data_IF_001725866545
#
_entry.id   IF_001725866545
#
_cell.length_a   1.000
_cell.length_b   1.000
_cell.length_c   1.000
_cell.angle_alpha   90.00
_cell.angle_beta   90.00
_cell.angle_gamma   90.00
#
_symmetry.space_group_name_H-M   'P 1'
#
loop_
_entity.id
_entity.type
_entity.pdbx_description
1 polymer ?
#
# COMPACT_ATOMS: atom_id res chain seq x y z
N UNK A 1 -12.73 0.01 34.40
CA UNK A 1 -13.41 -0.46 33.64
C UNK A 1 -12.63 -1.03 32.35
N UNK A 2 -12.57 -2.45 31.77
CA UNK A 2 -11.42 -3.03 31.28
C UNK A 2 -12.11 -2.29 30.03
N UNK A 3 -11.72 -1.36 29.01
CA UNK A 3 -12.44 -1.30 27.62
C UNK A 3 -12.25 -2.60 26.79
N UNK A 4 -13.24 -2.80 25.94
CA UNK A 4 -13.06 -4.41 25.56
C UNK A 4 -11.76 -4.06 24.48
N UNK A 5 -11.39 -5.17 24.33
CA UNK A 5 -10.18 -5.40 23.38
C UNK A 5 -10.70 -5.30 21.41
N UNK A 6 -10.01 -3.87 21.67
CA UNK A 6 -10.50 -4.17 20.16
C UNK A 6 -9.82 -5.29 18.81
N UNK A 7 -11.17 -6.11 18.55
CA UNK A 7 -10.54 -7.22 17.49
C UNK A 7 -9.59 -6.61 16.36
N UNK A 8 -8.97 -7.91 16.54
CA UNK A 8 -7.59 -7.68 15.68
C UNK A 8 -7.72 -7.28 14.21
N UNK A 9 -7.29 -5.88 13.56
CA UNK A 9 -7.19 -5.87 12.08
C UNK A 9 -6.97 -7.06 11.22
N UNK A 10 -8.08 -7.61 10.50
CA UNK A 10 -7.58 -8.63 10.00
C UNK A 10 -7.73 -8.23 7.93
N UNK A 11 -6.85 -9.06 7.38
CA UNK A 11 -6.70 -8.52 6.16
C UNK A 11 -8.24 -9.08 5.40
N UNK A 12 -8.49 -8.26 4.52
CA UNK A 12 -9.91 -8.40 3.85
C UNK A 12 -9.00 -7.94 2.19
N UNK A 13 -9.14 -9.27 1.66
CA UNK A 13 -9.25 -9.14 -0.21
C UNK A 13 -10.70 -8.70 -0.92
N UNK A 14 -10.98 -7.91 -1.33
CA UNK A 14 -12.49 -7.78 -1.81
C UNK A 14 -11.99 -8.05 -3.39
N UNK A 15 -12.55 -8.18 -4.31
CA UNK A 15 -12.13 -8.72 -5.80
C UNK A 15 -13.42 -8.57 -6.32
N UNK A 16 -13.48 -8.23 -7.92
CA UNK A 16 -13.93 -8.03 -8.47
C UNK A 16 -13.87 -8.38 -9.73
N UNK A 17 -14.38 -9.22 -10.98
CA UNK A 17 -14.19 -9.24 -12.26
C UNK A 17 -14.89 -9.17 -13.64
N UNK A 18 -14.78 -8.27 -14.14
CA UNK A 18 -16.02 -8.50 -15.72
C UNK A 18 -15.01 -8.97 -16.99
N UNK A 19 -15.73 -8.99 -18.04
CA UNK A 19 -15.11 -8.68 -19.40
C UNK A 19 -14.34 -7.41 -19.51
N UNK A 20 -14.22 -6.35 -18.85
CA UNK A 20 -13.72 -4.99 -19.11
C UNK A 20 -12.96 -4.45 -17.89
N UNK A 21 -13.22 -4.60 -17.02
CA UNK A 21 -12.10 -5.00 -15.82
C UNK A 21 -12.57 -6.11 -14.82
N UNK A 22 -10.88 -5.97 -13.91
CA UNK A 22 -10.78 -6.79 -12.69
C UNK A 22 -10.44 -5.87 -11.55
N UNK A 23 -10.59 -5.93 -10.51
CA UNK A 23 -10.39 -4.95 -9.43
C UNK A 23 -10.02 -5.51 -8.04
N UNK A 24 -8.80 -5.71 -7.77
CA UNK A 24 -8.52 -6.34 -6.19
C UNK A 24 -8.39 -5.29 -5.61
N UNK A 25 -8.92 -5.13 -4.14
CA UNK A 25 -8.89 -4.17 -3.09
C UNK A 25 -8.68 -5.10 -2.08
N UNK A 26 -6.98 -4.54 -1.72
CA UNK A 26 -6.31 -5.23 -0.36
C UNK A 26 -6.47 -4.12 0.95
N UNK A 27 -7.14 -4.61 2.27
CA UNK A 27 -7.34 -3.80 3.30
C UNK A 27 -6.76 -4.71 3.98
N UNK A 28 -5.42 -4.22 4.84
CA UNK A 28 -4.74 -4.51 5.81
C UNK A 28 -3.91 -5.84 5.16
N UNK A 29 -2.93 -5.71 4.28
CA UNK A 29 -2.51 -6.52 3.61
C UNK A 29 -1.66 -7.45 3.81
N UNK A 30 -1.01 -8.84 4.03
CA UNK A 30 0.27 -9.42 4.62
C UNK A 30 1.39 -9.13 2.73
N UNK A 31 2.43 -9.39 3.64
CA UNK A 31 3.12 -9.16 2.48
C UNK A 31 2.77 -10.41 1.18
N UNK A 32 2.53 -11.99 1.91
CA UNK A 32 1.98 -13.08 0.65
C UNK A 32 1.09 -12.21 -0.06
N UNK A 33 0.41 -11.83 0.77
CA UNK A 33 -1.18 -11.82 0.12
C UNK A 33 -0.58 -10.46 -1.25
N UNK A 34 -0.27 -9.33 -1.04
CA UNK A 34 -0.24 -8.41 -2.20
C UNK A 34 1.64 -8.69 -2.72
N UNK A 35 2.23 -9.32 -2.23
CA UNK A 35 3.11 -10.18 -3.21
C UNK A 35 2.23 -10.82 -4.43
N UNK A 36 1.89 -11.51 -4.10
CA UNK A 36 0.73 -12.51 -5.00
C UNK A 36 -0.27 -11.70 -6.08
N UNK A 37 -0.45 -10.81 -5.24
CA UNK A 37 -1.68 -9.92 -6.47
C UNK A 37 -0.49 -9.26 -7.22
N UNK A 38 0.51 -8.59 -6.86
CA UNK A 38 0.90 -7.95 -7.56
C UNK A 38 2.15 -8.88 -8.64
N UNK A 39 2.34 -9.98 -8.34
CA UNK A 39 2.23 -11.09 -9.34
C UNK A 39 1.26 -11.52 -10.66
N UNK A 40 0.60 -11.58 -9.71
CA UNK A 40 -0.87 -11.69 -10.88
C UNK A 40 -1.32 -10.95 -11.91
N UNK A 41 -1.11 -9.69 -11.21
CA UNK A 41 -1.13 -8.06 -11.63
C UNK A 41 0.01 -8.26 -13.10
N UNK A 42 1.24 -8.18 -12.87
CA UNK A 42 2.25 -8.19 -14.11
C UNK A 42 2.38 -9.70 -14.93
N UNK A 43 1.48 -10.22 -14.48
CA UNK A 43 1.74 -11.86 -15.56
C UNK A 43 0.32 -11.61 -16.02
N UNK A 44 -0.47 -10.81 -15.81
CA UNK A 44 -2.06 -10.97 -16.79
C UNK A 44 -2.06 -10.58 -17.77
N UNK A 45 -2.67 -11.28 -18.68
CA UNK A 45 -3.14 -10.17 -20.22
C UNK A 45 -3.59 -9.07 -20.47
N UNK A 46 -3.82 -8.07 -19.54
CA UNK A 46 -4.60 -7.13 -19.13
C UNK A 46 -3.31 -5.99 -19.63
N UNK A 47 -4.30 -5.36 -20.42
CA UNK A 47 -3.36 -3.85 -21.02
C UNK A 47 -3.21 -2.68 -20.30
N UNK A 48 -4.27 -2.87 -19.38
CA UNK A 48 -3.99 -1.37 -18.57
C UNK A 48 -4.15 -1.57 -17.04
N UNK A 49 -2.94 -1.05 -16.51
CA UNK A 49 -2.59 -1.70 -14.98
C UNK A 49 -2.87 -0.31 -14.01
N UNK A 50 -3.32 -0.43 -12.68
CA UNK A 50 -3.34 0.81 -12.23
C UNK A 50 -3.02 0.09 -10.86
N UNK A 51 -2.16 0.45 -10.15
CA UNK A 51 -1.61 0.32 -8.61
C UNK A 51 -1.96 1.31 -7.85
N UNK A 52 -2.53 1.39 -7.12
CA UNK A 52 -3.04 2.33 -5.96
C UNK A 52 -2.61 2.42 -4.69
N UNK A 53 -1.70 3.09 -4.15
CA UNK A 53 -1.19 2.65 -2.72
C UNK A 53 -1.63 3.58 -2.09
N UNK A 54 -2.70 3.50 -0.72
CA UNK A 54 -3.21 4.47 0.13
C UNK A 54 -2.71 4.20 1.34
N UNK A 55 -1.65 4.22 2.02
CA UNK A 55 -1.31 3.45 3.00
C UNK A 55 0.05 4.07 3.52
N UNK A 56 0.57 3.56 4.53
CA UNK A 56 1.81 4.54 5.35
C UNK A 56 3.13 3.66 4.84
N UNK A 57 4.16 4.86 4.19
CA UNK A 57 5.12 4.66 3.73
C UNK A 57 6.56 5.06 4.49
N UNK A 58 7.78 4.23 4.45
CA UNK A 58 8.92 4.22 5.46
C UNK A 58 9.82 5.68 4.75
N UNK A 59 9.32 7.12 5.14
CA UNK A 59 10.45 8.36 4.56
C UNK A 59 11.85 7.95 4.47
N UNK A 60 12.32 6.81 5.12
CA UNK A 60 13.61 6.28 5.00
C UNK A 60 13.95 5.36 3.46
N UNK A 61 13.50 4.64 2.66
CA UNK A 61 13.16 4.06 1.55
C UNK A 61 12.34 3.81 0.70
N UNK A 62 11.21 4.19 1.17
CA UNK A 62 9.76 4.09 0.13
C UNK A 62 8.76 3.30 0.15
N UNK A 63 9.21 2.09 1.30
CA UNK A 63 8.89 1.11 1.28
C UNK A 63 7.37 0.96 2.18
N UNK A 64 5.93 1.00 1.30
CA UNK A 64 4.80 0.52 1.90
C UNK A 64 4.63 -0.40 3.41
N UNK A 65 4.20 0.05 4.39
CA UNK A 65 4.00 -0.80 5.58
C UNK A 65 2.59 -1.54 5.20
N UNK A 66 2.74 -2.88 5.89
CA UNK A 66 1.90 -3.72 5.68
C UNK A 66 1.68 -4.52 7.23
N UNK A 67 1.04 -5.22 7.16
CA UNK A 67 0.71 -5.90 8.90
C UNK A 67 1.74 -6.63 9.24
N UNK A 68 2.63 -7.43 8.92
CA UNK A 68 3.53 -8.57 8.72
C UNK A 68 4.77 -8.46 8.18
N UNK A 69 4.72 -7.18 7.53
CA UNK A 69 6.05 -6.64 7.24
C UNK A 69 5.92 -5.10 6.41
N UNK A 70 7.02 -5.39 5.19
CA UNK A 70 6.53 -4.42 4.00
C UNK A 70 7.19 -4.53 2.91
N UNK A 71 6.53 -4.31 1.77
CA UNK A 71 6.72 -4.08 0.29
C UNK A 71 7.17 -2.98 0.03
N UNK A 72 9.27 -3.66 -0.46
CA UNK A 72 9.73 -2.37 -0.98
C UNK A 72 9.80 -2.30 -2.72
N UNK A 73 10.41 -1.19 -3.20
CA UNK A 73 11.05 -1.18 -4.74
C UNK A 73 11.71 -2.80 -4.88
N UNK A 74 12.25 -2.83 -4.45
CA UNK A 74 13.13 -4.14 -4.51
C UNK A 74 12.07 -5.25 -4.51
N UNK A 75 11.21 -5.51 -3.87
CA UNK A 75 10.03 -6.31 -4.11
C UNK A 75 9.77 -6.14 -5.58
N UNK A 76 8.97 -5.15 -6.00
CA UNK A 76 8.23 -5.04 -7.22
C UNK A 76 9.21 -4.98 -8.21
N UNK A 77 10.80 -4.68 -7.69
CA UNK A 77 11.75 -4.85 -8.98
C UNK A 77 11.95 -6.02 -9.40
N UNK A 78 11.71 -7.58 -8.34
CA UNK A 78 11.89 -8.71 -8.20
C UNK A 78 10.70 -9.25 -9.17
N UNK A 79 9.64 -8.98 -8.61
CA UNK A 79 8.17 -9.52 -9.24
C UNK A 79 7.97 -8.79 -10.37
N UNK A 80 8.82 -7.93 -11.18
CA UNK A 80 9.10 -7.37 -12.51
C UNK A 80 9.62 -8.43 -13.65
N UNK A 81 11.07 -8.67 -12.75
CA UNK A 81 11.74 -9.68 -13.21
C UNK A 81 11.71 -11.49 -13.44
N UNK A 82 9.93 -11.92 -12.54
CA UNK A 82 9.75 -12.90 -12.87
C UNK A 82 9.38 -13.18 -14.75
N UNK A 83 10.13 -14.87 -14.47
CA UNK A 83 10.22 -14.90 -16.47
C UNK A 83 8.63 -15.24 -16.95
N UNK A 84 7.66 -15.01 -15.72
CA UNK A 84 6.00 -15.32 -16.59
C UNK A 84 5.73 -13.31 -17.10
N UNK A 85 6.14 -12.94 -15.72
CA UNK A 85 6.21 -11.19 -15.97
C UNK A 85 7.28 -10.67 -17.51
N UNK A 86 8.00 -11.33 -17.81
CA UNK A 86 8.96 -11.09 -18.90
C UNK A 86 8.54 -11.06 -19.97
N UNK A 87 7.70 -12.80 -20.15
CA UNK A 87 7.17 -13.35 -21.18
C UNK A 87 6.33 -12.73 -21.84
N UNK A 88 5.05 -12.15 -20.65
CA UNK A 88 4.08 -11.58 -21.24
C UNK A 88 4.47 -10.32 -21.23
N UNK A 89 5.46 -9.41 -20.99
CA UNK A 89 6.00 -8.04 -21.12
C UNK A 89 6.46 -8.14 -22.78
N UNK A 90 7.29 -9.19 -23.07
CA UNK A 90 7.51 -9.74 -24.26
C UNK A 90 6.47 -9.66 -25.80
N UNK A 91 6.04 -10.84 -24.97
CA UNK A 91 4.71 -10.96 -26.33
C UNK A 91 3.67 -9.77 -26.93
N UNK A 92 3.77 -8.94 -25.52
CA UNK A 92 3.05 -7.60 -26.03
C UNK A 92 3.44 -6.34 -25.53
N UNK A 93 5.15 -6.34 -26.09
CA UNK A 93 5.72 -5.10 -25.94
C UNK A 93 4.99 -3.79 -26.70
N UNK A 94 5.26 -2.67 -25.77
CA UNK A 94 4.49 -1.69 -25.52
C UNK A 94 3.27 -1.70 -25.68
N UNK A 95 2.78 -2.42 -25.89
CA UNK A 95 1.05 -2.69 -25.28
C UNK A 95 0.02 -2.53 -23.99
N UNK A 96 1.27 -2.88 -22.74
CA UNK A 96 0.75 -3.16 -21.55
C UNK A 96 1.34 -1.40 -21.42
N UNK A 97 0.51 -1.14 -20.65
CA UNK A 97 0.72 0.04 -19.43
C UNK A 97 0.31 -0.18 -17.80
N UNK A 98 1.42 0.51 -17.34
CA UNK A 98 0.77 -0.04 -15.53
C UNK A 98 0.94 1.83 -15.11
N UNK A 99 -0.34 2.61 -14.56
CA UNK A 99 0.27 3.30 -13.69
C UNK A 99 0.18 2.95 -12.11
N UNK A 100 1.67 3.34 -11.60
CA UNK A 100 1.86 3.36 -9.74
C UNK A 100 1.18 4.47 -9.25
N UNK A 101 0.64 4.60 -8.57
CA UNK A 101 0.43 5.80 -7.37
C UNK A 101 0.89 5.46 -6.13
N UNK A 102 2.01 6.46 -5.42
CA UNK A 102 2.59 5.65 -4.38
C UNK A 102 3.24 6.87 -3.88
N UNK A 103 3.55 6.86 -2.81
CA UNK A 103 4.59 7.80 -2.02
C UNK A 103 5.99 8.40 -2.55
N UNK A 104 5.94 9.57 -3.35
CA UNK A 104 7.28 10.18 -3.51
C UNK A 104 8.15 9.58 -2.85
N UNK A 105 8.27 9.23 -1.57
CA UNK A 105 9.69 8.85 -0.67
C UNK A 105 10.00 7.77 -1.56
N UNK A 106 11.45 7.35 -1.21
CA UNK A 106 11.88 6.15 -2.15
C UNK A 106 12.07 5.82 -3.86
N UNK A 107 12.27 4.67 -4.11
CA UNK A 107 13.10 4.54 -5.52
C UNK A 107 12.01 4.34 -6.41
N UNK A 108 10.62 4.72 -6.07
CA UNK A 108 9.72 4.17 -7.06
C UNK A 108 9.82 4.95 -8.74
N UNK A 109 10.52 6.30 -8.56
CA UNK A 109 10.40 7.08 -10.05
C UNK A 109 11.38 6.65 -11.19
N UNK A 110 12.59 5.77 -10.31
CA UNK A 110 12.99 5.62 -10.75
C UNK A 110 12.70 4.12 -11.87
N UNK A 111 11.40 3.55 -11.44
CA UNK A 111 10.74 2.39 -11.98
C UNK A 111 10.32 2.09 -13.74
N UNK A 112 10.20 3.49 -14.71
CA UNK A 112 10.41 3.52 -15.65
C UNK A 112 11.22 3.29 -16.78
N UNK A 113 12.67 3.96 -15.84
CA UNK A 113 13.57 4.09 -16.73
C UNK A 113 14.49 2.45 -16.59
N UNK A 114 13.72 1.76 -16.06
CA UNK A 114 14.67 0.46 -15.32
C UNK A 114 14.69 -0.30 -17.05
N UNK A 115 15.66 -1.58 -17.14
CA UNK A 115 15.40 -2.46 -18.16
C UNK A 115 14.62 -3.43 -18.30
N UNK A 116 14.47 -3.47 -17.12
CA UNK A 116 13.11 -4.85 -17.41
C UNK A 116 11.91 -4.40 -16.98
N UNK A 117 11.83 -2.70 -16.96
CA UNK A 117 10.24 -2.48 -17.71
C UNK A 117 9.97 -1.79 -19.00
N UNK A 118 11.31 -2.02 -19.47
CA UNK A 118 11.39 -1.27 -21.37
C UNK A 118 10.14 -1.57 -22.36
N UNK A 119 9.63 -3.35 -22.03
CA UNK A 119 8.85 -3.18 -23.02
C UNK A 119 6.97 -3.00 -22.52
N UNK A 120 7.11 -2.35 -21.38
CA UNK A 120 5.59 -1.69 -20.39
C UNK A 120 5.90 -0.28 -20.03
N UNK A 121 4.90 0.50 -20.60
CA UNK A 121 4.47 1.99 -20.49
C UNK A 121 4.53 2.00 -19.17
N UNK A 122 5.53 2.20 -18.09
CA UNK A 122 5.24 2.21 -16.82
C UNK A 122 5.10 4.01 -16.66
N UNK A 123 4.43 4.50 -15.52
CA UNK A 123 4.29 5.74 -14.93
C UNK A 123 4.33 5.94 -13.71
N UNK A 124 5.16 6.72 -13.02
CA UNK A 124 4.76 6.99 -11.23
C UNK A 124 4.07 8.52 -11.17
N UNK A 125 2.75 8.23 -10.86
CA UNK A 125 2.35 9.39 -10.11
C UNK A 125 1.63 10.09 -11.61
N UNK A 126 0.88 9.40 -12.55
CA UNK A 126 0.81 9.98 -13.55
C UNK A 126 -0.42 10.99 -13.01
N UNK A 127 -0.90 12.35 -14.37
CA UNK A 127 -1.95 13.38 -13.53
C UNK A 127 -2.91 12.63 -13.24
N UNK A 128 -3.94 13.24 -12.26
CA UNK A 128 -4.97 13.41 -12.46
C UNK A 128 -5.99 13.32 -13.56
N UNK A 129 -6.93 12.68 -14.42
CA UNK A 129 -7.79 12.89 -14.98
C UNK A 129 -8.91 13.48 -15.52
N UNK A 130 -9.54 12.64 -13.78
CA UNK A 130 -11.23 12.57 -13.31
C UNK A 130 -11.03 14.25 -12.52
N UNK A 131 -12.63 14.35 -12.88
CA UNK A 131 -13.18 15.48 -12.57
C UNK A 131 -13.94 15.34 -11.69
N UNK A 132 -13.59 16.14 -10.33
CA UNK A 132 -13.95 16.16 -8.89
C UNK A 132 -15.74 15.71 -8.73
N UNK A 133 -16.06 15.22 -7.82
CA UNK A 133 -17.76 14.72 -7.95
C UNK A 133 -18.68 13.94 -8.64
N UNK A 134 -17.90 12.83 -9.19
CA UNK A 134 -18.23 11.77 -10.06
C UNK A 134 -19.52 10.91 -8.74
N UNK A 135 -20.34 10.76 -9.54
CA UNK A 135 -21.43 10.07 -8.36
C UNK A 135 -20.90 8.65 -7.78
N UNK A 136 -20.22 8.21 -8.70
CA UNK A 136 -19.97 6.70 -9.08
C UNK A 136 -18.66 6.67 -7.93
N UNK A 137 -17.63 7.61 -7.94
CA UNK A 137 -16.74 7.53 -6.97
C UNK A 137 -17.05 7.89 -5.58
N UNK A 138 -18.21 8.66 -5.59
CA UNK A 138 -18.57 8.83 -4.14
C UNK A 138 -19.24 7.84 -3.54
N UNK A 139 -19.92 6.30 -4.46
CA UNK A 139 -20.72 5.37 -4.30
C UNK A 139 -19.31 4.34 -3.57
N UNK A 140 -18.63 4.67 -4.34
CA UNK A 140 -17.48 3.89 -4.50
C UNK A 140 -16.45 3.75 -2.84
N UNK A 141 -16.29 5.62 -2.53
CA UNK A 141 -15.87 5.68 -1.67
C UNK A 141 -16.81 4.88 -0.14
N UNK A 142 -18.34 5.69 -0.49
CA UNK A 142 -19.24 4.71 0.81
C UNK A 142 -19.09 3.82 0.70
N UNK A 143 -18.90 3.05 -0.41
CA UNK A 143 -18.50 0.97 0.01
C UNK A 143 -17.05 0.79 0.66
N UNK A 144 -16.16 1.52 0.10
CA UNK A 144 -15.05 1.22 1.29
C UNK A 144 -14.75 1.54 2.19
N UNK A 145 -15.34 2.96 2.70
CA UNK A 145 -15.31 3.28 3.47
C UNK A 145 -15.98 2.47 5.03
N UNK A 146 -17.03 1.44 5.11
CA UNK A 146 -17.24 0.67 5.33
C UNK A 146 -16.69 -0.46 5.79
N UNK A 147 -15.57 -1.00 5.13
CA UNK A 147 -14.27 -1.75 5.83
C UNK A 147 -13.02 -1.41 6.60
N UNK A 148 -13.21 0.44 6.23
CA UNK A 148 -11.69 0.74 7.18
C UNK A 148 -11.66 1.14 8.83
N UNK A 149 -11.29 0.35 9.23
CA UNK A 149 -11.54 1.00 10.73
C UNK A 149 -10.52 2.03 11.41
N UNK A 150 -10.91 3.19 11.79
CA UNK A 150 -9.73 4.03 12.12
C UNK A 150 -9.21 3.37 13.27
N UNK A 151 -7.92 3.08 13.23
CA UNK A 151 -7.54 2.97 14.61
C UNK A 151 -7.54 4.31 15.82
N UNK A 152 -7.91 3.95 16.84
CA UNK A 152 -8.35 5.19 17.97
C UNK A 152 -7.19 5.67 18.35
N UNK A 153 -7.12 6.85 18.17
CA UNK A 153 -6.07 8.08 18.98
C UNK A 153 -5.75 7.45 20.52
N UNK A 154 -6.79 6.80 21.69
CA UNK A 154 -6.68 6.49 22.42
C UNK A 154 -5.51 5.03 22.70
N UNK A 155 -5.61 4.20 21.74
CA UNK A 155 -5.52 3.01 21.16
C UNK A 155 -3.48 3.63 21.01
N UNK A 156 -3.56 4.61 20.04
CA UNK A 156 -1.75 4.75 19.42
C UNK A 156 -1.38 5.31 20.84
N UNK A 157 -1.95 6.29 21.98
CA UNK A 157 -1.39 6.65 22.54
C UNK A 157 -1.80 5.98 23.75
N UNK A 158 -1.18 4.64 24.22
CA UNK A 158 -1.37 4.14 25.33
C UNK A 158 -0.14 4.56 26.02
N UNK A 159 -0.61 4.56 27.50
CA UNK A 159 0.24 5.11 28.17
C UNK A 159 1.24 4.02 28.84
N UNK A 160 2.48 3.96 29.21
CA UNK A 160 3.23 3.01 29.42
C UNK A 160 2.88 2.91 30.88
N UNK A 161 2.60 1.58 31.47
CA UNK A 161 2.50 1.44 32.97
C UNK A 161 3.59 1.56 33.61
N UNK A 162 4.49 1.96 33.48
CA UNK A 162 5.95 2.84 34.03
C UNK A 162 5.44 3.55 34.68
N UNK A 163 5.03 3.87 35.98
CA UNK A 163 5.22 4.78 36.77
C UNK A 163 6.20 4.97 37.42
N UNK A 164 7.29 5.93 36.96
CA UNK A 164 8.38 6.99 37.75
C UNK A 164 8.31 8.25 37.84
N UNK A 165 9.05 8.79 38.87
CA UNK A 165 9.11 10.22 38.73
C UNK A 165 10.76 10.77 38.38
N UNK A 166 10.25 11.31 37.07
CA UNK A 166 11.65 11.78 36.13
C UNK A 166 11.80 13.07 36.57
N UNK A 167 12.92 13.32 37.31
CA UNK A 167 13.25 13.99 37.80
C UNK A 167 14.32 14.99 36.84
N UNK A 168 14.24 16.27 36.03
CA UNK A 168 15.15 16.65 35.61
C UNK A 168 15.85 17.51 36.29
N UNK A 169 17.19 17.40 36.23
CA UNK A 169 18.25 18.99 36.88
C UNK A 169 18.40 19.85 35.74
N UNK A 170 18.30 19.59 35.10
CA UNK A 170 18.41 20.68 33.47
C UNK A 170 17.43 20.93 32.67
N UNK A 171 17.48 22.04 31.56
CA UNK A 171 16.64 21.94 30.64
C UNK A 171 17.05 20.59 29.51
N UNK A 172 15.73 20.07 29.99
CA UNK A 172 15.85 18.90 29.49
C UNK A 172 14.61 18.34 28.05
N UNK A 173 14.88 18.52 26.76
CA UNK A 173 13.73 17.93 25.98
C UNK A 173 13.56 16.40 25.76
N UNK A 174 12.53 15.76 26.57
CA UNK A 174 11.62 14.29 26.86
C UNK A 174 11.11 14.22 25.76
N UNK A 175 11.38 13.33 24.25
CA UNK A 175 10.97 13.14 23.25
C UNK A 175 10.61 11.61 23.57
N UNK A 176 9.02 11.35 23.71
CA UNK A 176 8.69 10.13 23.78
C UNK A 176 8.81 9.24 22.19
N UNK A 177 9.56 8.21 22.23
CA UNK A 177 9.36 7.36 20.88
C UNK A 177 7.63 6.87 20.83
N UNK A 178 7.07 7.10 20.05
CA UNK A 178 6.28 7.20 19.64
C UNK A 178 6.51 5.59 18.98
N UNK A 179 5.91 4.72 19.66
CA UNK A 179 6.33 2.49 19.67
C UNK A 179 6.88 2.39 17.91
N UNK A 180 8.53 2.08 18.49
CA UNK A 180 9.19 1.06 17.39
C UNK A 180 8.16 -0.19 17.19
N UNK A 181 7.44 -1.06 18.59
CA UNK A 181 6.86 -2.22 18.66
C UNK A 181 5.39 -2.12 18.71
N UNK A 182 5.01 -0.88 18.50
CA UNK A 182 3.48 -1.03 18.21
C UNK A 182 3.00 -0.45 17.20
N UNK A 183 3.43 0.51 16.67
CA UNK A 183 3.44 0.47 14.98
C UNK A 183 2.23 -0.35 14.35
N UNK A 184 2.47 -1.80 14.62
CA UNK A 184 1.68 -2.33 13.73
C UNK A 184 0.36 -2.24 13.68
N UNK A 185 -0.30 -1.81 14.81
CA UNK A 185 -1.66 -1.78 14.35
C UNK A 185 -2.03 -0.16 14.31
N UNK A 186 -1.23 0.54 13.93
CA UNK A 186 -1.07 2.25 13.08
C UNK A 186 -1.27 2.32 11.46
N UNK A 187 -1.17 0.69 10.83
CA UNK A 187 -0.77 0.45 9.80
C UNK A 187 -2.66 0.60 8.72
N UNK A 188 -3.02 0.97 8.67
CA UNK A 188 -4.45 1.47 7.50
C UNK A 188 -3.84 1.65 6.18
N UNK A 189 -3.30 0.77 5.90
CA UNK A 189 -2.65 0.39 4.57
C UNK A 189 -3.62 -0.56 4.07
N UNK A 190 -4.09 0.60 2.77
CA UNK A 190 -4.86 -0.21 1.05
C UNK A 190 -4.30 -0.11 0.77
N UNK A 191 -4.22 -1.52 -0.72
CA UNK A 191 -4.21 -1.18 -2.12
C UNK A 191 -5.14 -1.35 -2.77
N UNK A 192 -5.04 -0.32 -4.42
CA UNK A 192 -6.21 -0.68 -4.87
C UNK A 192 -5.71 -1.30 -6.50
N UNK A 193 -5.47 -2.28 -7.22
CA UNK A 193 -5.12 -2.87 -8.05
C UNK A 193 -6.41 -2.58 -9.01
N UNK A 194 -6.16 -2.39 -9.94
CA UNK A 194 -7.25 -2.36 -11.21
C UNK A 194 -6.17 -2.88 -12.28
N UNK A 195 -6.98 -3.82 -12.98
CA UNK A 195 -6.50 -4.37 -14.36
C UNK A 195 -7.48 -4.44 -15.04
#
# INVERSE_FOLDING_TARGET
>A
MFSPAQPPLRERLIQFASENLVTEILIYPMVSTLLQCMRNLLSSFTRHRHVIHAGYTFASNGSWALQDGTFSYADLSEAFQEIETQRVIHAYENGISLDLHCSLEGDWCKLPKEPFSKGCNVRVNPIDVLSYGSPSITKFINYISQFLIPTSLESLLQCSDVVGNIRFSRPTLYVFPGGQDKLRDLFNTYIIIFQ
#
